data_IF_580448604700
#
_entry.id   IF_580448604700
#
_cell.length_a   1.000
_cell.length_b   1.000
_cell.length_c   1.000
_cell.angle_alpha   90.00
_cell.angle_beta   90.00
_cell.angle_gamma   90.00
#
_symmetry.space_group_name_H-M   'P 1'
#
loop_
_entity.id
_entity.type
_entity.pdbx_description
1 polymer ?
#
# COMPACT_ATOMS: atom_id res chain seq x y z
N UNK A 1 4.34 -2.31 1.85
CA UNK A 1 3.58 -3.70 1.76
C UNK A 1 2.86 -3.31 3.41
N UNK A 2 4.04 -3.75 4.42
CA UNK A 2 3.01 -3.79 5.50
C UNK A 2 2.34 -3.01 5.80
N UNK A 3 2.82 -1.63 5.52
CA UNK A 3 2.04 -0.09 5.92
C UNK A 3 1.18 -0.44 5.25
N UNK A 4 0.71 -0.04 3.87
CA UNK A 4 -0.11 -0.71 3.16
C UNK A 4 -1.46 -1.55 4.13
N UNK A 5 -1.26 -2.47 4.39
CA UNK A 5 -2.03 -3.84 5.27
C UNK A 5 -2.46 -3.09 6.15
N UNK A 6 -1.76 -2.47 7.19
CA UNK A 6 -2.02 -2.02 8.64
C UNK A 6 -3.14 -0.67 7.96
N UNK A 7 -2.98 0.15 7.28
CA UNK A 7 -3.70 1.50 7.03
C UNK A 7 -5.11 0.90 6.18
N UNK A 8 -5.30 -0.14 5.17
CA UNK A 8 -6.36 -0.66 4.72
C UNK A 8 -7.14 -1.11 5.63
N UNK A 9 -6.67 -1.95 6.74
CA UNK A 9 -7.06 -2.65 7.63
C UNK A 9 -7.70 -2.03 8.87
N UNK A 10 -7.17 -0.20 8.92
CA UNK A 10 -7.64 0.52 9.78
C UNK A 10 -8.72 1.34 9.26
N UNK A 11 -8.63 1.53 8.24
CA UNK A 11 -9.15 2.16 7.34
C UNK A 11 -10.62 1.25 7.00
N UNK A 12 -10.68 -0.16 7.03
CA UNK A 12 -11.92 -0.62 6.73
C UNK A 12 -12.59 -1.28 8.06
N UNK A 13 -11.84 -1.27 9.07
CA UNK A 13 -11.96 -1.69 10.30
C UNK A 13 -12.77 -0.73 10.91
N UNK A 14 -12.48 0.63 10.93
CA UNK A 14 -12.89 1.77 11.31
C UNK A 14 -13.46 3.33 10.91
N UNK A 15 -13.59 3.28 9.83
CA UNK A 15 -14.37 3.90 8.92
C UNK A 15 -15.55 3.62 8.05
N UNK A 16 -15.52 2.46 7.92
CA UNK A 16 -16.31 1.53 6.65
C UNK A 16 -15.99 2.33 5.14
N UNK A 17 -14.44 2.43 5.33
CA UNK A 17 -13.97 3.19 3.55
C UNK A 17 -13.59 1.65 3.16
N UNK A 18 -14.02 1.55 1.89
CA UNK A 18 -13.16 -0.07 1.63
C UNK A 18 -12.22 0.56 0.99
N UNK A 19 -11.10 -0.39 0.67
CA UNK A 19 -9.99 -0.28 0.47
C UNK A 19 -9.79 -0.90 -0.78
N UNK A 20 -8.67 -0.80 -1.57
CA UNK A 20 -7.44 -1.89 -2.40
C UNK A 20 -5.91 -1.13 -2.10
N UNK A 21 -4.97 -2.30 -1.98
CA UNK A 21 -3.87 -2.19 -1.99
C UNK A 21 -3.47 -2.17 -3.09
N UNK A 22 -2.57 -1.32 -3.65
CA UNK A 22 -1.93 -0.97 -4.98
C UNK A 22 -0.69 -0.41 -4.67
N UNK A 23 0.36 -0.98 -5.80
CA UNK A 23 1.92 -0.68 -5.87
C UNK A 23 2.21 -0.86 -7.16
N UNK A 24 3.69 -1.35 -7.09
CA UNK A 24 4.54 -1.43 -8.26
C UNK A 24 6.11 -2.04 -8.29
N UNK A 25 6.55 -2.88 -8.75
CA UNK A 25 8.11 -2.77 -8.98
C UNK A 25 9.01 -1.38 -8.89
N UNK A 26 8.50 -0.78 -9.79
CA UNK A 26 9.68 0.31 -10.15
C UNK A 26 10.94 0.24 -11.08
N UNK A 27 10.74 -1.05 -11.83
CA UNK A 27 11.24 -1.34 -12.98
C UNK A 27 10.51 -1.53 -14.41
N UNK A 28 9.37 -1.96 -13.90
CA UNK A 28 8.53 -2.46 -15.42
C UNK A 28 7.11 -2.74 -15.13
N UNK A 29 6.37 -2.68 -14.09
CA UNK A 29 5.65 -2.69 -13.41
C UNK A 29 4.84 -2.03 -11.89
N UNK A 30 4.77 -0.10 -12.53
CA UNK A 30 4.39 0.79 -11.95
C UNK A 30 5.14 0.74 -10.45
N UNK A 31 5.09 1.70 -10.02
CA UNK A 31 5.50 1.84 -8.63
C UNK A 31 5.42 3.45 -8.40
N UNK A 32 6.50 4.11 -7.38
CA UNK A 32 6.25 5.51 -7.00
C UNK A 32 7.50 6.50 -7.71
N UNK A 33 7.47 7.54 -8.62
CA UNK A 33 8.33 8.32 -9.02
C UNK A 33 8.75 9.19 -7.99
N UNK A 34 9.85 9.57 -8.36
CA UNK A 34 10.94 9.87 -7.14
C UNK A 34 11.91 10.53 -8.05
N UNK A 35 12.60 12.04 -7.21
CA UNK A 35 13.55 12.36 -7.91
C UNK A 35 14.78 11.49 -8.35
N UNK A 36 15.16 10.61 -7.92
CA UNK A 36 15.87 9.76 -7.93
C UNK A 36 15.31 8.39 -9.11
N UNK A 37 13.84 8.31 -9.56
CA UNK A 37 13.34 7.44 -10.86
C UNK A 37 12.41 7.02 -9.68
N UNK A 38 11.76 6.33 -10.89
CA UNK A 38 10.49 4.91 -10.37
C UNK A 38 11.32 4.25 -9.44
N UNK A 39 10.59 3.69 -7.99
CA UNK A 39 10.35 3.07 -6.93
C UNK A 39 9.71 2.19 -7.02
N UNK A 40 9.94 0.54 -6.29
CA UNK A 40 8.86 0.06 -5.92
C UNK A 40 8.33 0.44 -4.86
N UNK A 41 7.12 0.37 -4.63
CA UNK A 41 6.34 0.66 -3.74
C UNK A 41 5.02 0.67 -3.59
N UNK A 42 4.44 0.23 -2.35
CA UNK A 42 3.30 0.04 -2.28
C UNK A 42 1.66 0.98 -1.45
N UNK A 43 1.08 1.11 -2.13
CA UNK A 43 0.07 2.33 -1.34
C UNK A 43 -1.71 1.58 -0.96
N UNK A 44 -2.40 2.51 -0.47
CA UNK A 44 -3.63 1.92 -0.04
C UNK A 44 -4.62 2.85 -1.52
N UNK A 45 -5.22 2.74 -1.94
CA UNK A 45 -6.60 3.37 -2.78
C UNK A 45 -7.51 3.51 -2.21
N UNK A 46 -8.63 4.25 -1.46
CA UNK A 46 -9.23 4.56 -0.58
C UNK A 46 -10.67 4.54 -1.57
N UNK A 47 -11.68 4.31 -0.96
CA UNK A 47 -13.16 4.80 -2.07
C UNK A 47 -13.97 5.28 -0.99
N UNK A 48 -14.18 6.31 -1.30
CA UNK A 48 -14.90 7.39 0.07
C UNK A 48 -16.01 8.29 -1.32
N UNK A 49 -17.19 7.69 -1.06
CA UNK A 49 -18.10 8.05 -2.08
C UNK A 49 -17.88 7.72 -3.52
N UNK A 50 -17.02 6.73 -4.18
CA UNK A 50 -16.49 6.78 -5.09
C UNK A 50 -15.59 7.66 -6.11
N UNK A 51 -15.08 8.37 -4.80
CA UNK A 51 -13.80 9.45 -5.34
C UNK A 51 -12.82 7.95 -4.41
N UNK A 52 -11.50 7.96 -5.71
CA UNK A 52 -10.13 7.37 -4.96
C UNK A 52 -9.10 8.11 -4.84
N UNK A 53 -8.50 7.72 -3.26
CA UNK A 53 -8.19 8.14 -2.74
C UNK A 53 -6.66 7.62 -2.23
N UNK A 54 -5.17 8.35 -2.92
CA UNK A 54 -4.29 7.69 -2.34
C UNK A 54 -3.58 7.58 -1.04
N UNK A 55 -3.67 6.62 -0.28
CA UNK A 55 -3.18 6.89 1.44
C UNK A 55 -1.71 6.14 1.74
N UNK A 56 -0.56 6.72 2.02
CA UNK A 56 0.46 6.30 1.73
C UNK A 56 0.84 7.02 3.19
N UNK A 57 1.19 5.78 4.22
CA UNK A 57 2.12 6.13 5.21
C UNK A 57 3.14 5.96 5.79
N UNK A 58 4.32 5.70 4.34
CA UNK A 58 5.47 5.51 4.08
C UNK A 58 6.37 5.75 2.75
N UNK A 59 5.46 7.13 2.88
CA UNK A 59 6.44 8.01 1.50
C UNK A 59 7.12 8.66 2.02
N UNK A 60 7.70 8.83 2.80
CA UNK A 60 9.20 9.43 4.03
C UNK A 60 10.29 8.68 3.43
N UNK A 61 9.57 7.79 3.28
CA UNK A 61 10.65 6.87 2.33
C UNK A 61 11.90 7.37 1.55
N UNK A 62 10.96 8.25 0.43
CA UNK A 62 11.54 8.86 -0.18
C UNK A 62 11.73 10.24 -0.37
N UNK A 63 11.68 10.46 1.09
CA UNK A 63 12.01 12.15 1.06
C UNK A 63 10.42 12.84 0.80
N UNK A 64 9.70 12.01 0.96
CA UNK A 64 8.15 12.81 0.78
C UNK A 64 7.32 12.99 2.16
N UNK A 65 6.23 13.57 2.55
CA UNK A 65 5.59 13.91 3.43
C UNK A 65 5.07 12.54 4.20
N UNK A 66 5.25 12.34 5.58
CA UNK A 66 5.37 11.06 6.31
C UNK A 66 3.68 10.51 6.08
N UNK A 67 2.57 11.27 5.47
CA UNK A 67 1.52 10.81 5.06
C UNK A 67 1.39 11.53 3.75
N UNK A 68 0.86 10.79 2.95
CA UNK A 68 0.42 11.48 1.90
C UNK A 68 -1.40 11.22 1.70
N UNK A 69 -1.88 11.63 1.66
CA UNK A 69 -3.74 11.86 1.34
C UNK A 69 -4.17 12.79 0.08
N UNK A 70 -4.02 12.32 -1.25
CA UNK A 70 -4.18 12.92 -2.27
C UNK A 70 -5.79 12.21 -3.20
N UNK A 71 -6.36 13.04 -3.87
CA UNK A 71 -7.21 12.34 -4.75
C UNK A 71 -6.27 11.25 -5.78
N UNK A 72 -6.67 10.41 -6.37
CA UNK A 72 -5.89 9.58 -7.53
C UNK A 72 -5.37 10.47 -8.65
N UNK A 73 -6.38 11.68 -9.01
CA UNK A 73 -5.84 12.48 -10.01
C UNK A 73 -4.56 13.47 -9.85
N UNK A 74 -4.54 13.56 -8.47
CA UNK A 74 -3.82 14.52 -7.75
C UNK A 74 -2.58 13.97 -7.58
N UNK A 75 -2.25 12.65 -7.80
CA UNK A 75 -1.01 11.78 -7.49
C UNK A 75 -0.76 11.29 -8.51
N UNK A 76 -0.16 11.77 -9.60
CA UNK A 76 0.75 11.07 -10.35
C UNK A 76 1.64 10.80 -10.57
N UNK A 77 2.20 10.77 -9.58
CA UNK A 77 3.71 10.05 -9.02
C UNK A 77 3.27 8.62 -8.78
N UNK A 78 2.31 8.48 -8.47
CA UNK A 78 1.83 7.23 -7.67
C UNK A 78 1.52 6.18 -9.19
N UNK A 79 1.67 4.93 -10.11
CA UNK A 79 1.68 4.54 -11.52
C UNK A 79 1.18 3.33 -10.57
N UNK A 80 0.14 2.62 -11.00
CA UNK A 80 -0.23 1.68 -10.51
C UNK A 80 0.25 0.39 -11.50
N UNK A 81 0.76 -0.64 -11.24
CA UNK A 81 1.33 -1.89 -11.56
C UNK A 81 -0.22 -2.84 -11.62
N UNK A 82 0.16 -4.15 -12.00
CA UNK A 82 -0.47 -5.15 -12.84
C UNK A 82 -1.77 -5.73 -11.00
N UNK A 83 -2.74 -5.10 -10.84
CA UNK A 83 -3.31 -5.79 -10.08
C UNK A 83 -3.06 -7.22 -9.20
N UNK A 84 -3.21 -7.85 -10.27
CA UNK A 84 -3.09 -9.67 -9.90
C UNK A 84 -1.85 -9.80 -9.43
N UNK A 85 -0.61 -9.11 -9.68
CA UNK A 85 1.26 -9.19 -9.22
C UNK A 85 1.15 -8.86 -7.78
N UNK A 86 0.07 -7.36 -7.34
CA UNK A 86 0.26 -6.49 -5.92
C UNK A 86 -0.80 -7.80 -5.14
N UNK A 87 -2.17 -8.39 -5.47
CA UNK A 87 -2.58 -9.05 -4.90
C UNK A 87 -2.14 -10.75 -4.28
N UNK A 88 -1.06 -10.90 -5.23
CA UNK A 88 -0.10 -12.03 -4.93
C UNK A 88 1.13 -11.57 -3.37
N UNK A 89 1.73 -10.72 -4.25
CA UNK A 89 2.26 -9.96 -3.29
C UNK A 89 1.65 -9.81 -1.96
N UNK A 90 0.45 -9.28 -1.71
CA UNK A 90 -0.55 -9.04 -0.22
C UNK A 90 -0.49 -10.04 0.41
N UNK A 91 -1.60 -11.33 -0.63
CA UNK A 91 -1.35 -12.66 -0.23
C UNK A 91 -0.47 -12.83 0.63
N UNK A 92 0.51 -13.40 -0.11
CA UNK A 92 2.02 -13.70 0.87
C UNK A 92 2.66 -12.69 1.86
N UNK A 93 2.50 -11.68 1.69
CA UNK A 93 2.72 -11.03 2.80
C UNK A 93 1.48 -11.54 4.20
N UNK A 94 0.71 -11.26 4.13
CA UNK A 94 -0.85 -11.52 4.99
C UNK A 94 -0.33 -13.53 5.26
N UNK A 95 0.62 -14.06 4.39
CA UNK A 95 0.64 -15.28 4.95
C UNK A 95 1.90 -15.39 5.92
N UNK A 96 3.04 -14.55 5.70
CA UNK A 96 4.08 -14.33 6.45
C UNK A 96 4.03 -14.11 7.81
N UNK A 97 2.98 -12.77 7.85
CA UNK A 97 2.05 -11.92 9.03
C UNK A 97 1.69 -13.62 9.82
N UNK A 98 0.48 -14.26 9.67
CA UNK A 98 0.30 -14.70 10.57
C UNK A 98 1.20 -16.04 10.94
N UNK A 99 2.46 -16.47 10.15
CA UNK A 99 3.38 -17.65 10.65
C UNK A 99 3.94 -16.82 11.88
N UNK A 100 4.73 -15.66 11.04
CA UNK A 100 5.34 -15.14 12.61
C UNK A 100 4.20 -15.09 13.59
N UNK A 101 3.05 -14.56 13.98
CA UNK A 101 2.49 -14.34 15.30
C UNK A 101 2.45 -16.02 15.68
N UNK A 102 2.01 -17.32 14.77
CA UNK A 102 1.85 -18.58 15.23
C UNK A 102 2.81 -19.14 15.77
N UNK A 103 4.37 -18.63 15.42
CA UNK A 103 5.46 -19.40 16.21
C UNK A 103 6.06 -18.63 17.44
N UNK A 104 5.85 -17.36 17.36
CA UNK A 104 6.13 -16.28 18.54
C UNK A 104 5.28 -17.11 20.08
N UNK A 105 3.86 -17.42 19.54
CA UNK A 105 2.61 -17.58 20.82
C UNK A 105 3.56 -19.14 21.21
N UNK A 106 4.30 -20.06 20.37
CA UNK A 106 4.75 -21.20 20.73
C UNK A 106 6.23 -21.05 21.59
N UNK A 107 6.51 -19.92 22.01
CA UNK A 107 7.90 -19.42 22.65
C UNK A 107 7.53 -18.83 24.24
N UNK A 108 6.21 -18.67 24.83
CA UNK A 108 5.74 -18.10 25.79
C UNK A 108 5.25 -19.61 26.75
#
# INVERSE_FOLDING_TARGET
MYGSILVSMLLEKFSGVRTRIAGGDGVGDGGIVTPEGMKGHYWVVANVHGMHFIVDITADQFGMDSIIYKGLKDAPEYVEGHQAVVDEHVADSFQKLFQSYSSEDTRL
#
